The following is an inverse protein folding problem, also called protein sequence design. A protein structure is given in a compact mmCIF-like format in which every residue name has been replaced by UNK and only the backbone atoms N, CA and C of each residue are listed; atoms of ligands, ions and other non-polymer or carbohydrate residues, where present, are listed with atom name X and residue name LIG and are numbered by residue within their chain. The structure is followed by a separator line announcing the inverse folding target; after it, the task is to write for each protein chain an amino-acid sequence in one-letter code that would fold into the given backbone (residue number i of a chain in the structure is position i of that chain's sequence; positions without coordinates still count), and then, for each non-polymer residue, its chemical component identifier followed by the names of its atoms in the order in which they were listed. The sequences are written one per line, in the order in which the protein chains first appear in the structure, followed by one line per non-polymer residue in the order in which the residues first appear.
data_IF_327095644447
#
_entry.id   IF_327095644447
#
_cell.length_a   1.000
_cell.length_b   1.000
_cell.length_c   1.000
_cell.angle_alpha   90.00
_cell.angle_beta   90.00
_cell.angle_gamma   90.00
#
_symmetry.space_group_name_H-M   'P 1'
#
loop_
_entity.id
_entity.type
_entity.pdbx_description
1 polymer ?
#
# COMPACT_ATOMS: atom_id res chain seq x y z
N UNK A 1 10.35 24.49 -4.61
CA UNK A 1 9.47 23.74 -4.48
C UNK A 1 9.22 23.72 -6.11
N UNK A 2 9.35 24.44 -7.03
CA UNK A 2 8.96 24.31 -8.28
C UNK A 2 9.23 22.58 -9.37
N UNK A 3 10.23 22.14 -8.91
CA UNK A 3 10.57 20.90 -9.27
C UNK A 3 9.66 20.22 -8.53
N UNK A 4 9.46 19.95 -7.45
CA UNK A 4 8.66 19.10 -6.61
C UNK A 4 7.47 19.60 -6.73
N UNK A 5 6.66 20.27 -7.26
CA UNK A 5 4.89 20.78 -7.72
C UNK A 5 5.08 19.97 -8.77
N UNK A 6 6.33 20.28 -9.94
CA UNK A 6 5.86 19.55 -11.09
C UNK A 6 5.71 17.79 -11.27
N UNK A 7 6.81 17.55 -9.79
CA UNK A 7 6.94 15.89 -9.85
C UNK A 7 5.40 15.59 -9.01
N UNK A 8 4.91 16.48 -8.75
CA UNK A 8 3.08 16.20 -8.19
C UNK A 8 2.19 16.27 -9.70
N UNK A 9 2.13 17.17 -10.27
CA UNK A 9 1.95 17.73 -11.57
C UNK A 9 1.72 16.19 -12.76
N UNK A 10 3.18 15.28 -12.86
CA UNK A 10 3.62 14.26 -13.72
C UNK A 10 3.05 13.38 -12.92
N UNK A 11 2.70 12.86 -11.53
CA UNK A 11 1.96 11.98 -10.95
C UNK A 11 0.48 12.31 -10.90
N UNK A 12 0.12 13.47 -11.25
CA UNK A 12 -1.34 13.86 -10.82
C UNK A 12 -2.18 13.11 -12.37
N UNK A 13 -1.21 13.45 -13.49
CA UNK A 13 -1.33 13.51 -15.00
C UNK A 13 -1.73 12.08 -15.31
N UNK A 14 -0.85 10.94 -14.75
CA UNK A 14 -0.77 9.90 -15.43
C UNK A 14 -1.59 9.10 -14.70
N UNK A 15 -1.97 9.53 -13.18
CA UNK A 15 -2.99 8.94 -12.54
C UNK A 15 -4.52 9.09 -13.82
N UNK A 16 -4.80 10.07 -13.95
CA UNK A 16 -5.75 10.73 -14.68
C UNK A 16 -6.13 9.92 -15.63
N UNK A 17 -4.84 9.54 -16.69
CA UNK A 17 -5.39 8.42 -17.92
C UNK A 17 -4.95 7.29 -17.57
N UNK A 18 -4.55 6.85 -16.61
CA UNK A 18 -5.05 5.19 -15.39
C UNK A 18 -6.70 5.32 -15.60
N UNK A 19 -7.21 6.39 -15.30
CA UNK A 19 -8.34 6.40 -14.64
C UNK A 19 -9.68 6.09 -16.00
N UNK A 20 -9.39 6.96 -16.92
CA UNK A 20 -9.48 7.41 -17.78
C UNK A 20 -9.61 5.73 -19.14
N UNK A 21 -8.32 5.05 -18.89
CA UNK A 21 -8.24 3.81 -19.29
C UNK A 21 -9.21 2.61 -19.03
N UNK A 22 -9.57 3.05 -17.16
CA UNK A 22 -10.05 2.28 -16.80
C UNK A 22 -11.60 2.45 -17.08
N UNK A 23 -11.93 3.47 -16.98
CA UNK A 23 -13.42 4.11 -17.76
C UNK A 23 -13.83 3.51 -19.41
N UNK A 24 -12.51 3.47 -20.14
CA UNK A 24 -12.62 2.76 -21.27
C UNK A 24 -12.44 1.06 -21.74
N UNK A 25 -12.64 0.56 -20.69
CA UNK A 25 -12.23 -0.97 -20.66
C UNK A 25 -10.85 -1.30 -21.25
N UNK A 26 -9.87 -0.21 -21.70
CA UNK A 26 -8.68 -0.10 -22.48
C UNK A 26 -7.46 -1.08 -21.63
N UNK A 27 -7.41 -2.42 -21.61
CA UNK A 27 -5.79 -2.96 -20.83
C UNK A 27 -4.62 -2.26 -21.21
N UNK A 28 -4.65 -1.80 -22.74
CA UNK A 28 -3.54 -1.56 -23.75
C UNK A 28 -3.32 -0.22 -22.77
N UNK A 29 -4.06 0.36 -22.58
CA UNK A 29 -3.81 2.16 -22.08
C UNK A 29 -3.71 2.11 -20.61
N UNK A 30 -4.49 1.04 -19.76
CA UNK A 30 -3.72 1.16 -18.61
C UNK A 30 -2.49 0.22 -18.42
N UNK A 31 -1.69 -0.84 -19.30
CA UNK A 31 -0.45 -0.86 -18.90
C UNK A 31 0.37 0.15 -19.05
N UNK A 32 -0.15 1.19 -20.36
CA UNK A 32 1.09 2.22 -20.71
C UNK A 32 0.71 3.22 -19.69
N UNK A 33 -0.23 3.50 -19.01
CA UNK A 33 -0.34 4.45 -17.70
C UNK A 33 0.13 3.96 -16.61
N UNK A 34 0.10 2.45 -16.19
CA UNK A 34 0.54 1.99 -15.29
C UNK A 34 2.28 2.09 -15.06
N UNK A 35 2.91 1.99 -16.59
CA UNK A 35 4.01 2.37 -16.85
C UNK A 35 4.44 3.24 -16.25
N UNK A 36 4.15 4.42 -17.17
CA UNK A 36 4.58 6.13 -17.16
C UNK A 36 3.58 6.46 -15.79
N UNK A 37 3.41 5.61 -14.61
CA UNK A 37 2.93 6.19 -13.07
C UNK A 37 4.02 5.93 -12.30
N UNK A 38 4.81 4.14 -12.70
CA UNK A 38 6.30 4.46 -12.33
C UNK A 38 7.44 4.85 -12.82
N UNK A 39 7.64 5.16 -14.09
CA UNK A 39 8.33 5.90 -14.55
C UNK A 39 8.24 7.24 -14.11
N UNK A 40 7.38 8.29 -13.96
CA UNK A 40 6.99 9.83 -12.86
C UNK A 40 7.74 9.49 -11.57
N UNK A 41 7.18 8.32 -10.83
CA UNK A 41 7.54 7.88 -9.81
C UNK A 41 9.15 8.18 -9.46
N UNK A 42 9.81 7.01 -10.20
CA UNK A 42 11.05 6.70 -10.13
C UNK A 42 11.80 7.90 -10.20
N UNK A 43 11.46 9.34 -10.75
CA UNK A 43 11.83 10.88 -11.40
C UNK A 43 11.31 11.34 -9.79
N UNK A 44 10.31 11.37 -9.32
CA UNK A 44 10.04 12.44 -7.93
C UNK A 44 10.65 11.59 -7.04
N UNK A 45 11.37 10.21 -7.16
CA UNK A 45 12.23 9.73 -5.99
C UNK A 45 13.93 10.28 -5.73
N UNK A 46 14.04 10.01 -7.39
CA UNK A 46 15.57 10.78 -7.61
C UNK A 46 15.38 12.42 -7.47
N UNK A 47 14.15 12.93 -7.60
CA UNK A 47 13.93 14.31 -7.08
C UNK A 47 14.50 14.79 -5.76
N UNK A 48 13.78 14.04 -4.83
CA UNK A 48 14.20 14.11 -3.59
C UNK A 48 15.20 13.55 -3.34
N UNK A 49 16.31 12.94 -3.73
CA UNK A 49 17.76 12.72 -3.14
C UNK A 49 17.67 11.29 -2.30
N UNK A 50 16.60 10.24 -3.04
CA UNK A 50 16.20 8.75 -2.53
C UNK A 50 16.19 8.19 -3.12
N UNK A 51 16.87 8.24 -4.33
CA UNK A 51 17.31 6.58 -5.06
C UNK A 51 18.13 6.01 -4.67
N UNK A 52 19.00 6.38 -4.40
CA UNK A 52 20.26 5.50 -3.36
C UNK A 52 19.41 4.56 -2.07
N UNK A 53 18.41 5.04 -1.61
CA UNK A 53 17.47 4.43 -0.23
C UNK A 53 16.20 3.89 -0.23
N UNK A 54 15.61 4.13 -1.83
CA UNK A 54 14.09 4.05 -1.69
C UNK A 54 13.84 2.91 -1.45
N UNK A 55 15.31 1.43 -2.39
CA UNK A 55 15.05 0.32 -2.01
C UNK A 55 15.05 -0.05 -0.81
N UNK A 56 15.58 0.38 0.54
CA UNK A 56 15.52 0.02 1.95
C UNK A 56 14.59 0.71 2.43
N UNK A 57 13.70 2.21 1.96
CA UNK A 57 12.69 2.79 2.62
C UNK A 57 11.21 1.83 2.20
N UNK A 58 10.67 0.63 0.60
CA UNK A 58 10.31 -0.03 0.54
C UNK A 58 10.17 -1.30 1.15
N UNK A 59 11.37 -1.78 1.40
CA UNK A 59 11.38 -3.14 2.08
C UNK A 59 10.93 -2.70 3.38
N UNK A 60 11.27 -1.75 4.06
CA UNK A 60 10.55 -1.12 5.38
C UNK A 60 9.12 -0.93 5.44
N UNK A 61 8.47 -0.69 4.49
CA UNK A 61 7.16 -0.30 4.17
C UNK A 61 6.38 -2.29 3.69
N UNK A 62 7.21 -2.75 3.18
CA UNK A 62 6.27 -3.61 2.89
C UNK A 62 6.52 -4.68 4.00
N UNK A 63 7.87 -5.14 4.88
CA UNK A 63 8.19 -5.25 5.70
C UNK A 63 7.01 -5.20 7.14
N UNK A 64 6.22 -3.57 7.19
CA UNK A 64 5.24 -3.17 7.77
C UNK A 64 3.74 -3.94 7.52
N UNK A 65 3.46 -3.77 5.87
CA UNK A 65 2.67 -4.58 5.16
C UNK A 65 2.55 -5.98 5.63
N UNK A 66 3.38 -6.77 5.33
CA UNK A 66 3.54 -8.30 5.82
C UNK A 66 2.93 -8.75 6.89
N UNK A 67 3.37 -7.14 7.93
CA UNK A 67 3.00 -7.71 9.71
C UNK A 67 2.02 -7.69 9.69
N UNK A 68 0.76 -7.04 8.97
CA UNK A 68 -0.94 -7.25 8.78
C UNK A 68 -1.54 -8.57 9.16
N UNK A 69 -0.50 -9.73 8.38
CA UNK A 69 -1.55 -10.82 8.77
C UNK A 69 -1.11 -11.49 9.87
N UNK A 70 -2.06 -12.09 10.33
CA UNK A 70 -2.01 -13.38 11.51
C UNK A 70 -1.37 -14.38 11.46
N UNK A 71 -0.74 -14.59 12.11
CA UNK A 71 0.36 -16.15 12.11
C UNK A 71 -0.79 -17.61 12.42
N UNK A 72 -1.73 -16.87 13.11
CA UNK A 72 -2.22 -18.16 14.00
C UNK A 72 -3.98 -17.93 13.73
N UNK A 73 -4.40 -18.46 13.78
CA UNK A 73 -6.25 -18.47 13.95
C UNK A 73 -6.63 -17.34 15.10
N UNK A 74 -6.25 -18.03 16.46
CA UNK A 74 -6.01 -17.29 17.44
C UNK A 74 -6.05 -15.91 17.85
N UNK A 75 -4.97 -15.10 16.77
CA UNK A 75 -4.50 -13.74 16.77
C UNK A 75 -5.56 -13.16 15.65
N UNK A 76 -5.92 -14.07 14.65
CA UNK A 76 -6.73 -13.52 13.36
C UNK A 76 -8.21 -13.36 14.60
N UNK A 77 -8.58 -14.09 15.41
CA UNK A 77 -9.92 -14.04 15.93
C UNK A 77 -9.64 -12.68 16.87
N UNK A 78 -8.40 -12.98 17.60
CA UNK A 78 -8.34 -11.42 18.97
C UNK A 78 -7.88 -10.13 17.79
N UNK A 79 -7.68 -10.17 16.58
CA UNK A 79 -8.21 -9.51 16.01
C UNK A 79 -9.40 -8.71 15.24
N UNK A 80 -9.96 -9.58 14.82
CA UNK A 80 -11.78 -9.42 14.41
C UNK A 80 -12.33 -8.81 16.11
N UNK A 81 -12.07 -9.11 16.80
CA UNK A 81 -12.68 -8.67 18.20
C UNK A 81 -12.13 -7.73 18.57
N UNK A 82 -10.56 -7.34 18.14
CA UNK A 82 -10.31 -5.70 18.57
C UNK A 82 -11.02 -4.84 17.93
N UNK A 83 -11.07 -4.95 16.12
CA UNK A 83 -11.93 -3.92 15.89
C UNK A 83 -13.08 -3.95 15.62
N UNK A 84 -13.96 -5.05 16.03
CA UNK A 84 -15.34 -4.90 16.54
C UNK A 84 -15.26 -4.09 17.91
N UNK A 85 -14.82 -4.33 19.08
CA UNK A 85 -15.09 -3.51 20.18
C UNK A 85 -14.82 -2.50 19.88
N UNK A 86 -13.51 -1.89 19.13
CA UNK A 86 -13.08 -0.62 18.62
C UNK A 86 -14.07 0.12 18.21
N UNK A 87 -14.60 -0.22 17.11
CA UNK A 87 -15.48 0.34 16.21
C UNK A 87 -16.82 0.06 15.65
N UNK A 88 -17.16 -1.56 16.04
CA UNK A 88 -18.12 -2.58 15.34
C UNK A 88 -18.31 -2.87 14.32
N UNK A 89 -16.70 -2.83 13.66
CA UNK A 89 -16.40 -2.85 12.15
C UNK A 89 -15.74 -4.53 12.00
N UNK A 90 -17.19 -4.95 11.35
CA UNK A 90 -17.20 -6.08 11.21
C UNK A 90 -16.60 -7.10 10.09
N UNK A 91 -15.57 -7.90 10.35
CA UNK A 91 -14.58 -8.49 9.82
C UNK A 91 -14.51 -9.88 9.61
N UNK A 92 -14.18 -10.48 8.85
CA UNK A 92 -13.78 -12.02 8.88
C UNK A 92 -12.26 -12.75 8.87
N UNK A 93 -11.42 -13.46 8.59
CA UNK A 93 -10.33 -14.09 8.03
C UNK A 93 -10.58 -15.03 7.07
N UNK A 94 -9.52 -14.86 5.71
CA UNK A 94 -8.91 -16.12 5.30
C UNK A 94 -7.81 -16.53 5.71
N UNK A 95 -7.13 -17.80 5.10
CA UNK A 95 -5.94 -18.47 5.29
C UNK A 95 -5.53 -18.42 3.73
N UNK A 96 -4.56 -17.67 3.50
CA UNK A 96 -3.71 -17.64 2.55
C UNK A 96 -2.15 -18.09 2.78
N UNK A 97 -1.30 -18.93 2.27
CA UNK A 97 -0.01 -19.36 2.12
C UNK A 97 0.23 -19.46 3.67
N UNK A 98 -0.57 -20.44 4.68
CA UNK A 98 -0.31 -20.24 5.95
C UNK A 98 -0.67 -19.38 6.88
N UNK A 99 -0.74 -17.87 6.38
CA UNK A 99 -1.30 -17.12 7.34
C UNK A 99 -2.56 -16.81 7.65
N UNK A 100 -3.40 -15.85 8.07
CA UNK A 100 -4.49 -15.46 8.41
C UNK A 100 -4.46 -14.12 7.89
N UNK A 101 -5.22 -13.67 7.11
CA UNK A 101 -5.74 -12.45 6.59
C UNK A 101 -6.75 -12.23 7.10
N UNK A 102 -7.21 -10.86 8.04
CA UNK A 102 -8.23 -10.76 8.22
C UNK A 102 -8.80 -8.87 7.62
N UNK A 103 -9.70 -9.32 6.79
CA UNK A 103 -10.67 -8.69 6.12
C UNK A 103 -11.97 -7.78 6.61
N UNK A 104 -11.92 -6.60 6.10
CA UNK A 104 -13.13 -6.06 6.61
C UNK A 104 -14.02 -6.47 5.55
N UNK A 105 -15.41 -6.72 6.27
CA UNK A 105 -16.64 -7.17 5.21
C UNK A 105 -17.18 -6.30 4.37
N UNK A 106 -16.90 -5.08 4.66
CA UNK A 106 -17.74 -3.75 3.63
C UNK A 106 -17.13 -3.62 2.92
N UNK A 107 -15.97 -4.09 2.26
CA UNK A 107 -15.13 -3.51 1.18
C UNK A 107 -13.93 -4.57 1.00
N UNK A 108 -13.73 -5.70 1.58
CA UNK A 108 -12.49 -6.78 1.95
C UNK A 108 -11.05 -5.78 1.72
N UNK A 109 -11.21 -4.93 2.50
CA UNK A 109 -9.90 -4.35 2.66
C UNK A 109 -9.24 -4.71 3.99
N UNK A 110 -7.85 -5.33 3.67
CA UNK A 110 -7.18 -5.78 5.13
C UNK A 110 -7.12 -5.12 5.98
N UNK A 111 -7.29 -5.82 7.20
CA UNK A 111 -7.42 -5.47 8.60
C UNK A 111 -5.56 -5.35 9.27
N UNK A 112 -5.28 -4.18 10.17
CA UNK A 112 -3.90 -4.72 10.43
C UNK A 112 -3.95 -5.82 11.86
N UNK A 113 -3.34 -6.84 11.89
CA UNK A 113 -3.11 -7.68 12.82
C UNK A 113 -2.57 -6.50 14.45
N UNK A 114 -3.40 -7.67 15.21
CA UNK A 114 -3.14 -6.88 16.70
C UNK A 114 -1.36 -7.01 16.93
N UNK A 115 -0.82 -7.62 16.45
CA UNK A 115 0.47 -7.87 16.47
C UNK A 115 1.10 -7.21 15.50
N UNK A 116 0.04 -5.76 14.64
CA UNK A 116 0.94 -5.09 13.89
C UNK A 116 1.96 -4.27 13.58
N UNK A 117 3.53 -4.50 12.90
CA UNK A 117 4.38 -3.72 13.37
C UNK A 117 4.44 -2.07 12.28
N UNK A 118 4.50 -0.99 12.83
CA UNK A 118 3.85 0.06 12.00
C UNK A 118 5.60 0.41 10.92
N UNK A 119 5.53 0.70 9.77
CA UNK A 119 6.96 1.02 9.23
C UNK A 119 7.87 2.11 9.99
N UNK A 120 9.18 2.04 9.99
CA UNK A 120 9.66 3.08 10.89
C UNK A 120 10.79 4.04 9.56
N UNK A 121 10.39 4.60 8.66
CA UNK A 121 11.53 5.10 8.09
C UNK A 121 12.57 5.80 8.51
N UNK A 122 12.33 6.60 9.55
CA UNK A 122 13.50 7.57 10.21
C UNK A 122 14.64 7.07 10.36
N UNK A 123 15.42 5.81 10.67
CA UNK A 123 16.49 5.19 10.39
C UNK A 123 17.05 4.95 8.98
N UNK A 124 16.17 5.35 7.83
CA UNK A 124 17.04 5.03 6.15
C UNK A 124 17.34 6.39 6.17
N UNK A 125 16.71 7.55 6.50
CA UNK A 125 17.09 8.19 5.93
C UNK A 125 18.25 8.68 5.94
N UNK A 126 18.98 9.01 7.25
CA UNK A 126 19.98 9.32 7.89
C UNK A 126 21.51 8.63 6.56
#
# INVERSE_FOLDING_TARGET
KQRANLRVALLAEELKELQEAIENDDLVEVADALCDLQYVLAGAIHEFGLGGKFKTLFDEVHRSNMSKACKTIEEAELTIKHYFDKDQTESYYKEVDGLFLVFRKADDKTLKSINYSPADLKPHLV
#
